data_IF_691443197422
#
_entry.id   IF_691443197422
#
_cell.length_a   1.000
_cell.length_b   1.000
_cell.length_c   1.000
_cell.angle_alpha   90.00
_cell.angle_beta   90.00
_cell.angle_gamma   90.00
#
_symmetry.space_group_name_H-M   'P 1'
#
loop_
_entity.id
_entity.type
_entity.pdbx_description
1 polymer ?
#
# COMPACT_ATOMS: atom_id res chain seq x y z
N UNK A 1 -0.86 10.22 -20.13
CA UNK A 1 -1.51 9.51 -19.20
C UNK A 1 -0.57 9.89 -18.10
N UNK A 2 -1.13 10.73 -17.54
CA UNK A 2 0.00 11.45 -15.75
C UNK A 2 -1.52 11.86 -14.89
N UNK A 3 -1.53 11.16 -13.65
CA UNK A 3 -2.70 11.25 -12.63
C UNK A 3 -2.58 13.12 -12.13
N UNK A 4 -3.69 13.48 -12.10
CA UNK A 4 -3.96 14.70 -11.76
C UNK A 4 -3.43 14.86 -10.08
N UNK A 5 -3.96 13.80 -9.60
CA UNK A 5 -4.29 13.95 -7.82
C UNK A 5 -5.24 15.25 -7.32
N UNK A 6 -6.33 14.96 -8.05
CA UNK A 6 -7.39 15.93 -7.89
C UNK A 6 -8.30 16.01 -6.74
N UNK A 7 -8.12 14.47 -5.97
CA UNK A 7 -8.49 14.81 -4.77
C UNK A 7 -7.87 15.95 -3.45
N UNK A 8 -8.31 16.47 -2.69
CA UNK A 8 -8.09 17.56 -2.14
C UNK A 8 -8.81 17.69 -1.05
N UNK A 9 -8.75 17.79 0.28
CA UNK A 9 -9.38 18.47 1.26
C UNK A 9 -10.14 19.75 1.17
N UNK A 10 -11.06 20.32 2.57
CA UNK A 10 -11.12 21.94 2.39
C UNK A 10 -9.94 22.80 2.52
N UNK A 11 -9.44 22.43 3.17
CA UNK A 11 -7.61 23.01 3.52
C UNK A 11 -6.84 23.26 2.16
N UNK A 12 -6.96 22.49 0.79
CA UNK A 12 -6.15 22.13 0.07
C UNK A 12 -5.18 20.98 -0.22
N UNK A 13 -5.25 20.52 1.32
CA UNK A 13 -4.22 19.51 1.28
C UNK A 13 -4.76 18.38 0.44
N UNK A 14 -3.71 17.38 -0.02
CA UNK A 14 -4.19 15.82 -0.05
C UNK A 14 -5.20 15.30 0.51
N UNK A 15 -6.60 14.71 -0.17
CA UNK A 15 -7.25 13.85 0.00
C UNK A 15 -6.43 12.39 -0.13
N UNK A 16 -6.49 11.59 0.91
CA UNK A 16 -5.51 10.70 1.02
C UNK A 16 -6.21 9.35 1.23
N UNK A 17 -7.85 9.44 1.60
CA UNK A 17 -8.58 8.20 1.91
C UNK A 17 -8.98 7.54 0.53
N UNK A 18 -9.24 6.71 0.58
CA UNK A 18 -9.62 5.72 -0.56
C UNK A 18 -11.14 6.45 -1.58
N UNK A 19 -11.45 6.89 -2.93
CA UNK A 19 -12.16 7.03 -3.12
C UNK A 19 -13.32 6.35 -2.99
N UNK A 20 -14.61 6.21 -3.67
CA UNK A 20 -15.68 5.76 -3.82
C UNK A 20 -15.75 4.37 -4.96
N UNK A 21 -14.46 4.40 -5.73
CA UNK A 21 -14.45 3.31 -6.37
C UNK A 21 -13.68 2.69 -5.74
N UNK A 22 -12.58 3.22 -5.48
CA UNK A 22 -11.49 2.03 -4.48
C UNK A 22 -12.22 1.29 -3.25
N UNK A 23 -13.19 2.10 -3.10
CA UNK A 23 -13.91 1.25 -1.79
C UNK A 23 -14.89 0.03 -2.16
N UNK A 24 -15.67 0.65 -3.80
CA UNK A 24 -16.22 -0.29 -4.79
C UNK A 24 -15.60 -1.85 -4.80
N UNK A 25 -14.59 -1.81 -5.45
CA UNK A 25 -13.23 -2.61 -5.88
C UNK A 25 -12.98 -3.30 -4.74
N UNK A 26 -12.60 -3.17 -3.43
CA UNK A 26 -12.19 -3.05 -2.02
C UNK A 26 -13.15 -4.43 -1.79
N UNK A 27 -14.70 -3.73 -1.77
CA UNK A 27 -15.71 -4.57 -1.50
C UNK A 27 -15.96 -5.80 -2.29
N UNK A 28 -16.14 -5.43 -3.63
CA UNK A 28 -16.10 -6.70 -4.89
C UNK A 28 -15.09 -7.81 -4.34
N UNK A 29 -13.41 -7.43 -4.40
CA UNK A 29 -12.90 -8.29 -3.92
C UNK A 29 -12.53 -9.11 -3.07
N UNK A 30 -13.05 -8.26 -1.76
CA UNK A 30 -13.45 -8.91 -0.51
C UNK A 30 -13.44 -10.21 -0.45
N UNK A 31 -12.46 -11.10 0.30
CA UNK A 31 -12.68 -12.58 0.45
C UNK A 31 -12.72 -13.42 -0.47
N UNK A 32 -11.94 -12.58 -1.83
CA UNK A 32 -11.91 -13.86 -3.16
C UNK A 32 -10.50 -13.79 -3.64
N UNK A 33 -9.52 -13.34 -2.37
CA UNK A 33 -8.10 -13.49 -2.28
C UNK A 33 -7.48 -14.61 -2.72
N UNK A 34 -7.27 -15.58 -4.26
CA UNK A 34 -6.23 -16.34 -4.67
C UNK A 34 -4.92 -16.09 -4.52
N UNK A 35 -3.78 -16.54 -3.69
CA UNK A 35 -2.71 -16.54 -4.43
C UNK A 35 -2.31 -16.74 -6.06
N UNK A 36 -1.59 -15.82 -6.30
CA UNK A 36 -0.83 -15.51 -7.49
C UNK A 36 0.53 -15.15 -7.80
N UNK A 37 1.00 -16.41 -8.04
CA UNK A 37 2.63 -15.55 -8.26
C UNK A 37 2.72 -14.36 -8.77
N UNK A 38 3.85 -13.54 -8.50
CA UNK A 38 4.42 -12.57 -9.09
C UNK A 38 5.16 -12.90 -10.92
N UNK A 39 4.24 -11.89 -11.60
CA UNK A 39 4.93 -11.81 -13.05
C UNK A 39 5.76 -10.76 -13.27
N UNK A 40 6.71 -11.93 -14.29
CA UNK A 40 8.20 -11.40 -14.22
C UNK A 40 8.29 -9.49 -14.63
N UNK A 41 9.40 -9.36 -14.56
CA UNK A 41 9.53 -7.35 -14.67
C UNK A 41 9.56 -7.75 -16.30
N UNK A 42 10.13 -8.16 -16.86
CA UNK A 42 9.49 -8.19 -18.47
C UNK A 42 8.03 -8.14 -19.05
N UNK A 43 7.30 -9.10 -18.41
CA UNK A 43 5.70 -9.35 -18.97
C UNK A 43 5.31 -7.92 -17.80
N UNK A 44 5.42 -7.66 -17.09
CA UNK A 44 4.75 -6.38 -16.39
C UNK A 44 4.72 -5.00 -17.43
N UNK A 45 6.51 -5.05 -18.32
CA UNK A 45 6.40 -3.66 -19.25
C UNK A 45 5.71 -4.34 -20.10
N UNK A 46 5.97 -5.21 -21.14
CA UNK A 46 5.26 -5.45 -21.81
C UNK A 46 3.69 -5.32 -22.31
N UNK A 47 3.20 -5.30 -20.75
CA UNK A 47 1.71 -5.46 -20.88
C UNK A 47 1.60 -4.13 -20.73
N UNK A 48 2.51 -3.11 -20.06
CA UNK A 48 1.88 -1.65 -19.79
C UNK A 48 2.53 -1.10 -21.16
N UNK A 49 3.45 -1.57 -22.30
CA UNK A 49 3.98 -1.13 -23.28
C UNK A 49 2.66 -0.99 -24.44
N UNK A 50 2.01 -2.37 -23.70
CA UNK A 50 0.62 -2.55 -24.63
C UNK A 50 -0.55 -1.20 -24.50
N UNK A 51 -1.05 -1.16 -23.54
CA UNK A 51 -1.57 -0.38 -22.96
C UNK A 51 -0.97 1.49 -23.26
N UNK A 52 0.23 1.77 -22.77
CA UNK A 52 0.28 2.86 -23.13
C UNK A 52 0.23 3.31 -24.72
N UNK A 53 0.69 2.40 -25.63
CA UNK A 53 0.42 2.51 -27.35
C UNK A 53 -1.37 2.83 -27.42
N UNK A 54 -1.89 1.49 -26.89
CA UNK A 54 -3.26 1.63 -27.42
C UNK A 54 -3.83 3.14 -26.82
N UNK A 55 -3.18 3.59 -25.61
CA UNK A 55 -3.91 4.81 -25.24
C UNK A 55 -3.30 6.21 -25.93
N UNK A 56 -2.30 5.98 -27.08
CA UNK A 56 -1.83 6.66 -28.00
C UNK A 56 -0.67 7.47 -26.89
N UNK A 57 0.06 6.85 -25.73
CA UNK A 57 1.03 7.45 -24.95
C UNK A 57 2.32 7.14 -25.50
N UNK A 58 3.81 8.12 -24.63
CA UNK A 58 4.69 7.67 -25.11
C UNK A 58 5.84 7.07 -24.57
N UNK A 59 5.34 5.36 -24.74
CA UNK A 59 6.28 4.85 -24.10
C UNK A 59 8.14 5.19 -23.41
N UNK A 60 8.60 5.91 -23.87
CA UNK A 60 9.91 6.75 -23.57
C UNK A 60 9.04 7.47 -21.97
N UNK A 61 8.40 8.14 -22.01
CA UNK A 61 8.20 8.74 -20.69
C UNK A 61 7.34 7.80 -19.44
N UNK A 62 8.37 8.26 -18.77
CA UNK A 62 8.39 6.91 -17.20
C UNK A 62 6.99 7.14 -16.89
N UNK A 63 6.50 8.42 -16.55
CA UNK A 63 5.07 8.33 -16.17
C UNK A 63 4.61 8.00 -17.19
N UNK A 64 4.18 7.88 -18.06
CA UNK A 64 3.08 6.79 -19.03
C UNK A 64 3.65 5.73 -18.84
N UNK A 65 4.63 5.15 -18.73
CA UNK A 65 4.99 3.73 -18.69
C UNK A 65 4.78 3.12 -17.74
N UNK A 66 5.06 3.98 -16.66
CA UNK A 66 5.03 3.34 -15.03
C UNK A 66 3.87 3.75 -14.58
N UNK A 67 3.09 4.42 -15.17
CA UNK A 67 1.56 4.78 -14.54
C UNK A 67 0.55 3.59 -15.38
N UNK A 68 1.16 2.47 -16.35
CA UNK A 68 0.32 1.71 -16.49
C UNK A 68 1.01 -0.03 -16.34
N UNK A 69 1.67 0.41 -15.37
CA UNK A 69 1.92 -1.00 -14.07
C UNK A 69 0.88 -1.42 -13.84
N UNK A 70 0.18 -2.32 -13.57
CA UNK A 70 -0.40 -2.98 -13.19
C UNK A 70 0.31 -3.57 -11.48
N UNK A 71 -0.95 -3.34 -10.60
CA UNK A 71 -0.34 -3.80 -9.06
C UNK A 71 -0.46 -5.54 -8.85
N UNK A 72 0.13 -6.25 -8.48
CA UNK A 72 0.17 -7.79 -8.96
C UNK A 72 -0.03 -8.00 -7.18
N UNK A 73 -0.37 -7.44 -6.48
CA UNK A 73 -0.29 -7.94 -5.04
C UNK A 73 -1.34 -6.91 -4.16
N UNK A 74 -1.30 -7.47 -2.64
CA UNK A 74 -2.80 -6.73 -2.30
C UNK A 74 -4.03 -6.60 -2.76
N UNK A 75 -5.05 -6.14 -2.25
CA UNK A 75 -6.19 -5.66 -2.55
C UNK A 75 -6.92 -5.02 -3.71
N UNK A 76 -6.13 -4.16 -4.58
CA UNK A 76 -6.07 -3.44 -5.43
C UNK A 76 -5.58 -4.35 -7.06
N UNK A 77 -4.91 -5.91 -6.81
CA UNK A 77 -4.73 -6.55 -8.02
C UNK A 77 -5.08 -6.24 -9.26
N UNK A 78 -4.43 -6.11 -10.26
CA UNK A 78 -5.09 -5.65 -11.74
C UNK A 78 -4.97 -4.22 -11.73
N UNK A 79 -4.93 -3.06 -10.45
CA UNK A 79 -5.62 -1.98 -11.01
C UNK A 79 -3.78 -1.18 -11.08
N UNK A 80 -4.56 0.11 -12.14
CA UNK A 80 -2.99 0.14 -13.05
C UNK A 80 -2.22 1.58 -11.91
N UNK A 81 -0.89 1.80 -11.55
CA UNK A 81 -0.67 2.46 -10.91
C UNK A 81 -1.07 3.90 -11.01
N UNK A 82 -1.41 4.75 -12.06
CA UNK A 82 -2.00 5.63 -12.35
C UNK A 82 -3.39 5.53 -11.96
N UNK A 83 -4.33 4.46 -12.03
CA UNK A 83 -6.01 4.20 -10.90
C UNK A 83 -5.68 4.39 -9.70
N UNK A 84 -4.51 3.92 -9.08
CA UNK A 84 -4.07 3.75 -8.06
C UNK A 84 -3.77 4.66 -7.40
N UNK A 85 -3.12 6.12 -8.02
CA UNK A 85 -2.77 7.63 -7.56
C UNK A 85 -3.87 8.44 -7.33
N UNK A 86 -4.90 8.31 -8.15
CA UNK A 86 -6.03 9.16 -8.46
C UNK A 86 -7.37 7.93 -7.68
N UNK A 87 -7.44 6.99 -6.71
CA UNK A 87 -8.28 6.47 -6.28
C UNK A 87 -7.98 5.82 -4.74
N UNK A 88 -6.80 5.30 -4.44
CA UNK A 88 -6.05 4.84 -2.99
C UNK A 88 -4.77 5.26 -3.33
N UNK A 89 -4.45 6.45 -3.34
CA UNK A 89 -2.84 7.19 -2.39
C UNK A 89 -2.80 7.27 -1.47
N UNK A 90 -3.44 7.01 -0.22
CA UNK A 90 -3.35 6.63 0.67
C UNK A 90 -2.96 4.98 1.08
N UNK A 91 -3.37 4.51 0.39
CA UNK A 91 -3.09 2.84 0.30
C UNK A 91 -1.33 2.33 -0.64
N UNK A 92 -1.24 3.49 -1.71
CA UNK A 92 0.06 2.60 -2.16
C UNK A 92 1.48 3.89 -2.07
N UNK A 93 1.03 5.30 -1.19
CA UNK A 93 1.95 5.67 -0.27
C UNK A 93 2.15 4.92 0.97
N UNK A 94 1.34 4.24 1.49
CA UNK A 94 1.55 3.40 2.51
C UNK A 94 2.46 2.14 2.66
N UNK A 95 1.97 1.60 1.18
CA UNK A 95 2.87 0.47 0.45
C UNK A 95 4.09 1.28 0.15
N UNK A 96 4.72 2.41 -0.37
CA UNK A 96 5.76 2.92 -0.54
C UNK A 96 6.53 3.37 0.32
N UNK A 97 5.86 3.84 1.92
CA UNK A 97 6.81 3.56 2.57
C UNK A 97 7.19 2.15 3.39
N UNK A 98 6.17 1.48 3.51
CA UNK A 98 6.67 0.04 4.06
C UNK A 98 7.98 -0.62 3.50
N UNK A 99 7.71 -0.58 1.68
CA UNK A 99 8.98 -1.21 0.90
C UNK A 99 10.10 -0.52 1.05
N UNK A 100 9.79 1.23 1.16
CA UNK A 100 11.17 1.73 1.11
C UNK A 100 12.34 1.06 2.59
N UNK A 101 11.37 0.50 3.60
CA UNK A 101 11.74 -0.13 4.55
C UNK A 101 11.86 -1.25 5.13
N UNK A 102 11.62 -2.38 4.13
CA UNK A 102 12.00 -3.58 3.71
C UNK A 102 13.73 -3.63 3.27
N UNK A 103 13.59 -4.97 3.46
CA UNK A 103 15.13 -5.45 2.58
C UNK A 103 14.99 -6.26 1.74
N UNK A 104 15.97 -5.94 0.33
CA UNK A 104 15.66 -6.58 -0.90
C UNK A 104 15.34 -8.50 -0.52
N UNK A 105 16.28 -9.32 0.75
CA UNK A 105 16.08 -10.46 0.46
C UNK A 105 14.71 -11.04 1.41
N UNK A 106 13.52 -9.94 1.83
CA UNK A 106 12.20 -10.01 2.12
C UNK A 106 11.52 -10.47 1.46
N UNK A 107 11.75 -10.68 0.03
CA UNK A 107 10.53 -10.92 -1.26
C UNK A 107 11.35 -11.69 -2.23
N UNK A 108 10.39 -11.95 -2.92
CA UNK A 108 11.10 -12.96 -4.68
C UNK A 108 11.61 -11.54 -5.40
N UNK A 109 12.49 -11.65 -6.12
CA UNK A 109 13.55 -10.86 -7.06
C UNK A 109 12.08 -10.23 -8.16
N UNK A 110 10.80 -10.91 -8.40
CA UNK A 110 10.25 -10.60 -9.37
C UNK A 110 9.53 -9.60 -8.49
N UNK A 111 9.02 -9.35 -7.36
CA UNK A 111 7.75 -9.12 -6.43
C UNK A 111 8.08 -7.61 -6.03
N UNK A 112 9.71 -7.76 -5.67
CA UNK A 112 10.68 -6.54 -5.34
C UNK A 112 10.92 -5.78 -6.01
N UNK A 113 11.14 -5.88 -7.44
CA UNK A 113 11.35 -5.54 -8.74
C UNK A 113 10.11 -4.39 -9.19
N UNK A 114 9.11 -5.49 -8.95
CA UNK A 114 7.57 -4.31 -9.23
C UNK A 114 6.74 -3.80 -8.06
N UNK A 115 7.72 -3.93 -6.90
CA UNK A 115 7.62 -2.76 -5.79
C UNK A 115 7.94 -1.56 -6.01
N UNK A 116 9.56 -2.14 -6.29
CA UNK A 116 10.56 -0.53 -6.53
C UNK A 116 10.26 -0.06 -7.68
N UNK A 117 9.21 -0.54 -8.87
CA UNK A 117 8.83 0.37 -9.95
C UNK A 117 7.56 1.47 -9.48
N UNK A 118 6.57 1.01 -8.14
CA UNK A 118 6.06 1.29 -7.50
C UNK A 118 6.39 2.46 -6.91
N UNK A 119 7.31 2.33 -5.98
CA UNK A 119 8.25 3.52 -5.23
C UNK A 119 8.51 4.27 -6.34
N UNK A 120 9.69 4.09 -7.59
CA UNK A 120 9.80 4.98 -8.93
C UNK A 120 8.81 5.82 -9.32
N UNK A 121 7.42 5.33 -9.79
CA UNK A 121 6.29 5.93 -10.22
C UNK A 121 6.01 7.21 -9.56
N UNK A 122 5.72 6.45 -7.74
CA UNK A 122 4.88 7.72 -7.15
C UNK A 122 5.92 8.73 -6.47
N UNK A 123 6.86 8.98 -6.66
CA UNK A 123 8.41 9.70 -6.49
C UNK A 123 8.43 10.69 -7.60
N UNK A 124 7.97 10.14 -8.66
CA UNK A 124 7.97 10.85 -9.92
C UNK A 124 6.67 12.09 -9.60
N UNK A 125 6.07 12.66 -8.51
CA UNK A 125 5.19 13.52 -8.57
C UNK A 125 5.42 14.47 -6.96
N UNK A 126 5.24 15.27 -7.25
CA UNK A 126 5.04 16.29 -5.49
C UNK A 126 4.16 15.98 -4.64
N UNK A 127 2.99 15.34 -4.81
CA UNK A 127 2.13 14.99 -4.50
C UNK A 127 2.21 12.88 -3.38
N UNK A 128 2.86 12.50 -5.07
CA UNK A 128 3.52 11.58 -4.39
C UNK A 128 4.14 11.31 -3.00
N UNK A 129 5.36 12.29 -3.30
CA UNK A 129 6.31 12.45 -2.33
C UNK A 129 5.12 13.40 -0.85
N UNK A 130 4.50 13.89 -0.88
CA UNK A 130 3.59 14.99 0.12
C UNK A 130 2.85 13.30 0.68
N UNK A 131 2.22 12.69 -0.11
CA UNK A 131 1.29 11.56 0.54
C UNK A 131 1.93 10.50 0.88
N UNK A 132 3.60 9.79 0.47
CA UNK A 132 4.22 9.41 1.44
C UNK A 132 4.72 10.16 2.27
N UNK A 133 5.14 11.13 2.81
CA UNK A 133 5.72 11.72 4.10
C UNK A 133 4.59 11.65 5.16
N UNK A 134 3.11 11.89 4.47
CA UNK A 134 2.18 11.93 5.43
C UNK A 134 1.76 10.61 6.24
N UNK A 135 2.37 9.43 5.50
CA UNK A 135 1.85 7.91 5.72
C UNK A 135 3.22 7.57 6.52
N UNK A 136 4.57 7.71 6.34
CA UNK A 136 5.81 7.76 6.74
C UNK A 136 5.55 8.53 8.00
N UNK A 137 5.05 9.83 8.56
CA UNK A 137 5.12 10.48 9.57
C UNK A 137 3.70 9.81 10.77
N UNK A 138 2.98 9.28 9.82
CA UNK A 138 2.35 8.69 10.93
C UNK A 138 2.89 6.96 11.78
N UNK A 139 4.01 6.76 11.21
CA UNK A 139 4.82 5.69 12.14
C UNK A 139 5.14 6.23 13.71
N UNK A 140 5.12 7.96 13.53
CA UNK A 140 6.26 8.00 14.82
C UNK A 140 4.43 8.37 15.83
N UNK A 141 3.35 8.05 15.58
CA UNK A 141 2.12 8.23 16.10
C UNK A 141 1.66 7.10 16.32
N UNK A 142 2.62 5.95 16.95
CA UNK A 142 1.93 4.80 18.24
C UNK A 142 0.55 5.72 18.63
N UNK A 143 -0.82 5.26 18.17
CA UNK A 143 -1.59 5.60 19.19
C UNK A 143 -1.00 4.61 20.21
N UNK A 144 -0.76 5.40 21.32
CA UNK A 144 -0.11 5.00 23.27
C UNK A 144 -1.36 4.06 22.83
N UNK A 145 -0.36 2.94 23.31
CA UNK A 145 -1.44 1.24 23.52
C UNK A 145 -1.83 1.58 24.92
N UNK A 146 -3.25 1.30 25.11
CA UNK A 146 -4.01 1.44 26.56
C UNK A 146 -2.58 1.30 27.64
N UNK A 147 -2.31 1.96 28.49
CA UNK A 147 -1.63 1.30 29.54
C UNK A 147 -1.99 0.34 30.15
N UNK A 148 -0.98 -0.82 30.33
CA UNK A 148 -1.11 -2.03 30.85
C UNK A 148 -2.52 -1.60 32.06
N UNK A 149 -3.73 -2.16 31.57
CA UNK A 149 -4.00 -2.34 33.30
C UNK A 149 -3.23 -3.06 34.39
N UNK A 150 -2.97 -1.94 34.85
CA UNK A 150 -2.21 -2.93 36.42
C UNK A 150 -2.06 -4.43 36.45
N UNK A 151 -1.54 -5.18 36.36
CA UNK A 151 -1.56 -6.62 36.70
C UNK A 151 -1.78 -6.56 38.14
N UNK A 152 -3.05 -6.38 39.24
CA UNK A 152 -3.12 -6.48 39.78
C UNK A 152 -3.02 -8.13 40.55
N UNK A 153 -1.57 -8.06 41.25
CA UNK A 153 -1.20 -9.34 41.93
C UNK A 153 -1.91 -10.61 42.19
N UNK A 154 -1.92 -11.80 41.51
CA UNK A 154 -2.37 -12.27 41.57
C UNK A 154 -2.11 -13.16 42.82
N UNK A 155 -2.43 -12.73 44.02
CA UNK A 155 -1.47 -13.57 44.96
C UNK A 155 -2.42 -14.67 45.24
N UNK A 156 -2.37 -15.93 44.81
CA UNK A 156 -2.93 -17.47 45.23
C UNK A 156 -3.25 -17.32 46.67
N UNK A 157 -4.67 -18.00 47.03
CA UNK A 157 -5.34 -17.84 48.26
C UNK A 157 -4.31 -19.03 49.03
N UNK A 158 -3.77 -18.81 50.53
CA UNK A 158 -3.10 -19.62 51.28
C UNK A 158 -3.61 -21.17 51.33
N UNK A 159 -2.90 -21.62 51.22
CA UNK A 159 -3.34 -23.28 50.98
C UNK A 159 -3.50 -23.32 52.56
N UNK A 160 -4.95 -23.44 53.10
CA UNK A 160 -4.91 -24.29 54.54
C UNK A 160 -5.00 -25.66 54.17
N UNK A 161 -3.80 -26.49 54.88
CA UNK A 161 -3.55 -27.78 55.34
C UNK A 161 -4.84 -28.46 56.30
N UNK A 162 -5.77 -28.81 56.51
CA UNK A 162 -6.72 -29.37 57.17
C UNK A 162 -5.69 -30.89 57.45
N UNK A 163 -5.71 -31.10 58.52
CA UNK A 163 -5.12 -32.23 59.27
C UNK A 163 -5.86 -33.51 59.03
N UNK A 164 -5.49 -34.71 58.22
CA UNK A 164 -6.49 -35.53 58.37
C UNK A 164 -6.60 -36.48 59.76
N UNK A 165 -8.10 -36.64 59.75
CA UNK A 165 -8.76 -37.53 60.75
C UNK A 165 -8.70 -38.84 60.60
#
# INVERSE_FOLDING_TARGET
MIPVFKRRKGDGSLLISDSGEALAVRRERRGKGYYVPPKSPTVVRADAVGRVQHLGGDVRNSKHLLGQFQIQFGQFRNETFLWLAENALGYIAHLVAITENESAHSDSKNNWVNKMALVKYLRLFPEGNEAISVKAGKKGRSLPLPLPLHHRSFQPPPIQYEPSR
#
